data_IF_614854246318
#
_entry.id   IF_614854246318
#
_cell.length_a   1.000
_cell.length_b   1.000
_cell.length_c   1.000
_cell.angle_alpha   90.00
_cell.angle_beta   90.00
_cell.angle_gamma   90.00
#
_symmetry.space_group_name_H-M   'P 1'
#
loop_
_entity.id
_entity.type
_entity.pdbx_description
1 polymer ?
#
# COMPACT_ATOMS: atom_id res chain seq x y z
N UNK A 1 -40.07 -10.28 39.49
CA UNK A 1 -39.97 -10.80 40.79
C UNK A 1 -38.14 -11.41 40.20
N UNK A 2 -37.53 -10.56 40.98
CA UNK A 2 -36.03 -10.83 41.78
C UNK A 2 -34.88 -11.02 40.55
N UNK A 3 -34.01 -9.80 41.00
CA UNK A 3 -32.71 -9.54 40.27
C UNK A 3 -32.06 -10.35 41.65
N UNK A 4 -31.06 -10.64 40.74
CA UNK A 4 -29.36 -11.27 41.27
C UNK A 4 -28.53 -11.23 40.40
N UNK A 5 -28.09 -10.13 41.31
CA UNK A 5 -26.79 -9.63 42.03
C UNK A 5 -25.50 -9.61 41.27
N UNK A 6 -24.96 -8.89 41.69
CA UNK A 6 -22.91 -8.50 41.54
C UNK A 6 -22.14 -9.30 42.73
N UNK A 7 -21.07 -9.72 42.38
CA UNK A 7 -19.97 -9.68 43.09
C UNK A 7 -18.98 -8.94 42.84
N UNK A 8 -18.82 -7.70 43.19
CA UNK A 8 -17.28 -7.25 43.06
C UNK A 8 -16.80 -7.77 44.33
N UNK A 9 -15.01 -8.08 44.03
CA UNK A 9 -14.79 -8.94 45.07
C UNK A 9 -13.53 -7.68 45.26
N UNK A 10 -13.39 -6.57 46.05
CA UNK A 10 -12.13 -5.83 46.49
C UNK A 10 -11.34 -6.26 47.47
N UNK A 11 -9.83 -5.68 47.54
CA UNK A 11 -9.07 -5.88 48.15
C UNK A 11 -8.30 -7.25 48.64
N UNK A 12 -6.54 -7.42 48.68
CA UNK A 12 -5.62 -6.37 49.43
C UNK A 12 -4.53 -5.96 48.77
N UNK A 13 -3.98 -4.86 49.04
CA UNK A 13 -2.77 -5.06 48.58
C UNK A 13 -1.69 -5.09 50.07
N UNK A 14 -1.04 -5.79 49.83
CA UNK A 14 0.33 -5.87 51.08
C UNK A 14 1.80 -6.04 49.63
N UNK A 15 2.24 -4.45 50.50
CA UNK A 15 3.76 -4.13 50.55
C UNK A 15 4.54 -4.77 51.03
N UNK A 16 6.00 -5.67 51.07
CA UNK A 16 6.64 -6.25 51.90
C UNK A 16 8.17 -6.09 51.25
N UNK A 17 9.31 -5.33 52.00
CA UNK A 17 10.58 -5.04 51.63
C UNK A 17 10.96 -6.36 51.29
N UNK A 18 12.50 -6.21 50.47
CA UNK A 18 14.04 -7.00 50.77
C UNK A 18 14.27 -7.94 51.33
N UNK A 19 14.83 -8.35 50.35
CA UNK A 19 16.53 -9.06 50.40
C UNK A 19 17.20 -9.53 49.64
N UNK A 20 18.11 -9.19 49.25
CA UNK A 20 19.63 -9.76 48.02
C UNK A 20 20.19 -10.76 49.03
N UNK A 21 20.36 -11.84 48.52
CA UNK A 21 22.15 -12.00 48.68
C UNK A 21 22.31 -12.72 47.03
N UNK A 22 23.76 -12.00 47.17
CA UNK A 22 24.33 -12.92 45.78
C UNK A 22 24.90 -13.70 46.05
N UNK A 23 24.56 -14.72 44.94
CA UNK A 23 25.32 -16.18 44.53
C UNK A 23 26.00 -15.81 43.39
N UNK A 24 27.34 -15.86 43.66
CA UNK A 24 28.37 -16.15 41.77
C UNK A 24 28.34 -17.96 41.84
N UNK A 25 28.30 -17.75 40.74
CA UNK A 25 28.39 -19.44 40.06
C UNK A 25 29.45 -19.42 39.04
N UNK A 26 30.42 -20.02 38.48
CA UNK A 26 30.98 -19.86 37.59
C UNK A 26 30.89 -21.23 37.31
N UNK A 27 31.55 -21.84 35.78
CA UNK A 27 31.59 -23.04 35.37
C UNK A 27 30.42 -23.81 34.97
N UNK A 28 30.00 -24.72 33.58
CA UNK A 28 31.13 -24.31 32.59
C UNK A 28 30.70 -24.79 31.60
N UNK A 29 30.92 -25.25 30.02
CA UNK A 29 30.35 -24.72 28.75
C UNK A 29 29.63 -25.76 28.40
N UNK A 30 28.38 -25.24 27.42
CA UNK A 30 27.50 -26.00 26.37
C UNK A 30 27.55 -25.30 25.21
N UNK A 31 28.45 -25.35 24.40
CA UNK A 31 27.81 -24.38 22.48
C UNK A 31 26.44 -25.43 22.21
N UNK A 32 25.34 -24.97 22.44
CA UNK A 32 24.20 -24.88 20.92
C UNK A 32 24.32 -23.46 21.04
N UNK A 33 24.77 -22.88 19.98
CA UNK A 33 24.25 -21.58 19.75
C UNK A 33 22.87 -21.83 18.64
N UNK A 34 22.02 -21.82 19.27
CA UNK A 34 20.87 -21.52 18.85
C UNK A 34 21.04 -19.68 17.67
N UNK A 35 21.93 -20.47 16.56
CA UNK A 35 21.60 -19.15 15.46
C UNK A 35 20.37 -18.45 15.48
N UNK A 36 19.55 -18.32 16.34
CA UNK A 36 18.22 -17.54 15.52
C UNK A 36 18.54 -16.46 14.61
N UNK A 37 18.37 -16.95 13.28
CA UNK A 37 18.06 -16.16 12.39
C UNK A 37 17.66 -14.94 12.59
N UNK A 38 18.96 -13.88 12.59
CA UNK A 38 18.63 -12.52 12.97
C UNK A 38 18.56 -12.34 11.57
N UNK A 39 17.54 -12.33 11.33
CA UNK A 39 16.93 -11.15 9.80
C UNK A 39 17.05 -10.24 10.34
N UNK A 40 17.83 -9.33 9.20
CA UNK A 40 18.35 -8.55 9.09
C UNK A 40 17.30 -7.22 9.37
N UNK A 41 17.25 -6.52 10.28
CA UNK A 41 16.26 -5.70 10.55
C UNK A 41 16.34 -4.50 9.74
N UNK A 42 15.69 -4.51 8.53
CA UNK A 42 15.80 -3.17 7.61
C UNK A 42 15.84 -2.09 8.63
N UNK A 43 16.79 -0.74 8.92
CA UNK A 43 16.78 0.16 9.33
C UNK A 43 15.87 0.92 8.62
N UNK A 44 14.32 1.56 9.22
CA UNK A 44 13.24 1.99 8.79
C UNK A 44 14.07 3.43 8.53
N UNK A 45 14.05 4.57 7.61
CA UNK A 45 14.08 5.90 7.80
C UNK A 45 13.07 5.95 8.67
N UNK A 46 12.47 7.44 9.42
CA UNK A 46 11.78 8.24 9.76
C UNK A 46 11.32 9.38 8.74
N UNK A 47 9.38 9.02 8.42
CA UNK A 47 8.98 9.57 7.75
C UNK A 47 8.30 10.66 8.15
N UNK A 48 7.41 11.60 7.55
CA UNK A 48 7.02 12.80 7.92
C UNK A 48 5.79 13.04 6.93
N UNK A 49 4.98 14.12 7.10
CA UNK A 49 3.73 14.24 6.37
C UNK A 49 2.36 13.51 6.25
N UNK A 50 1.75 13.74 4.82
CA UNK A 50 0.70 12.62 4.93
C UNK A 50 0.76 11.89 4.49
N UNK A 51 1.67 11.63 3.93
CA UNK A 51 1.98 9.78 3.60
C UNK A 51 3.52 8.86 4.36
N UNK A 52 3.39 9.40 5.32
CA UNK A 52 4.53 9.00 6.05
C UNK A 52 4.04 7.82 6.55
N UNK A 53 3.33 6.96 6.84
CA UNK A 53 2.79 5.73 6.77
C UNK A 53 2.97 4.89 6.01
N UNK A 54 2.76 5.43 4.66
CA UNK A 54 2.76 4.53 3.55
C UNK A 54 4.00 4.60 2.62
N UNK A 55 5.06 5.32 3.21
CA UNK A 55 6.57 5.52 2.94
C UNK A 55 7.12 4.66 3.84
N UNK A 56 6.53 4.69 5.11
CA UNK A 56 7.29 3.46 6.19
C UNK A 56 6.89 2.29 5.64
N UNK A 57 5.55 1.88 5.18
CA UNK A 57 5.28 0.86 4.25
C UNK A 57 6.05 -0.15 3.72
N UNK A 58 6.04 1.02 2.22
CA UNK A 58 6.66 0.86 1.28
C UNK A 58 8.24 0.35 0.81
N UNK A 59 8.65 1.59 1.68
CA UNK A 59 10.07 0.98 1.85
C UNK A 59 10.46 -0.04 2.73
N UNK A 60 9.72 -0.83 3.74
CA UNK A 60 10.20 -2.06 4.26
C UNK A 60 9.68 -3.19 3.57
N UNK A 61 8.57 -2.96 2.88
CA UNK A 61 8.42 -4.08 1.55
C UNK A 61 8.99 -3.81 0.56
N UNK A 62 9.73 -2.88 -0.13
CA UNK A 62 10.45 -2.61 -1.20
C UNK A 62 11.42 -3.93 -1.70
N UNK A 63 11.27 -4.47 -2.95
CA UNK A 63 11.84 -5.78 -3.24
C UNK A 63 13.20 -5.17 -3.73
N UNK A 64 13.49 -4.38 -3.91
CA UNK A 64 15.11 -3.83 -4.39
C UNK A 64 15.84 -2.70 -3.93
N UNK A 65 16.99 -2.37 -4.06
CA UNK A 65 17.83 -1.42 -3.09
C UNK A 65 17.35 0.07 -3.87
N UNK A 66 17.17 -0.01 -5.05
CA UNK A 66 16.26 0.74 -6.30
C UNK A 66 15.53 1.23 -5.28
N UNK A 67 14.52 0.82 -5.04
CA UNK A 67 13.22 1.04 -5.00
C UNK A 67 13.07 1.83 -2.78
N UNK A 68 14.22 1.36 -2.35
CA UNK A 68 14.62 1.69 -1.01
C UNK A 68 15.12 2.76 -1.47
N UNK A 69 16.00 3.61 -2.07
CA UNK A 69 16.67 4.29 -2.24
C UNK A 69 16.00 5.58 -2.61
N UNK A 70 14.86 5.31 -3.88
CA UNK A 70 13.98 6.42 -4.05
C UNK A 70 13.14 6.76 -3.00
N UNK A 71 12.34 5.91 -1.91
CA UNK A 71 11.85 6.00 -1.11
C UNK A 71 12.51 6.51 0.19
N UNK A 72 13.94 7.07 0.58
CA UNK A 72 14.58 7.56 1.65
C UNK A 72 14.71 8.61 1.92
N UNK A 73 13.97 9.65 1.38
CA UNK A 73 13.63 10.67 1.26
C UNK A 73 12.61 11.72 0.88
N UNK A 74 11.39 10.69 1.15
CA UNK A 74 10.05 11.01 1.03
C UNK A 74 9.71 11.80 -0.55
N UNK A 75 10.77 11.73 -1.04
CA UNK A 75 10.40 12.32 -2.67
C UNK A 75 10.76 11.37 -3.98
N UNK A 76 9.78 11.06 -4.61
CA UNK A 76 9.64 10.52 -5.56
C UNK A 76 9.79 11.23 -6.52
N UNK A 77 11.23 11.21 -7.32
CA UNK A 77 10.91 12.08 -8.52
C UNK A 77 10.86 11.62 -10.30
N UNK A 78 10.16 12.41 -11.10
CA UNK A 78 9.80 12.06 -11.91
C UNK A 78 11.58 11.44 -12.76
N UNK A 79 12.83 11.44 -12.33
CA UNK A 79 13.55 10.73 -12.96
C UNK A 79 13.56 8.98 -11.98
N UNK A 80 12.95 8.92 -11.15
CA UNK A 80 13.36 7.88 -10.25
C UNK A 80 12.16 6.47 -11.08
N UNK A 81 10.69 7.72 -10.59
CA UNK A 81 9.89 7.13 -11.89
C UNK A 81 10.08 6.72 -13.02
N UNK A 82 10.67 7.65 -13.65
CA UNK A 82 11.41 6.77 -15.33
C UNK A 82 12.15 5.87 -14.99
N UNK A 83 13.31 5.75 -13.76
CA UNK A 83 14.10 4.47 -13.81
C UNK A 83 12.99 3.35 -13.66
N UNK A 84 12.22 3.20 -12.63
CA UNK A 84 11.52 2.26 -12.25
C UNK A 84 10.99 1.81 -13.52
N UNK A 85 10.08 2.23 -14.16
CA UNK A 85 9.75 2.43 -15.14
C UNK A 85 10.36 1.13 -16.48
N UNK A 86 11.67 1.88 -17.10
CA UNK A 86 12.46 1.25 -17.35
C UNK A 86 12.77 -0.05 -16.76
N UNK A 87 13.40 -0.62 -15.48
CA UNK A 87 13.03 -1.84 -14.78
C UNK A 87 12.19 -2.54 -15.27
N UNK A 88 11.12 -2.06 -14.83
CA UNK A 88 9.53 -2.50 -15.17
C UNK A 88 9.46 -3.17 -16.37
N UNK A 89 10.14 -2.52 -17.64
CA UNK A 89 9.72 -2.93 -19.22
C UNK A 89 10.70 -3.96 -19.13
N UNK A 90 12.00 -3.76 -18.93
CA UNK A 90 12.97 -4.49 -19.17
C UNK A 90 12.86 -6.06 -18.96
N UNK A 91 12.48 -5.98 -17.46
CA UNK A 91 11.79 -7.04 -16.86
C UNK A 91 10.81 -7.86 -17.63
N UNK A 92 9.93 -7.10 -18.01
CA UNK A 92 8.82 -8.23 -18.80
C UNK A 92 9.38 -8.36 -19.98
N UNK A 93 10.20 -7.49 -20.92
CA UNK A 93 10.94 -7.80 -22.17
C UNK A 93 11.60 -8.98 -22.17
N UNK A 94 12.35 -9.16 -21.12
CA UNK A 94 12.99 -10.50 -20.67
C UNK A 94 12.28 -12.02 -20.94
N UNK A 95 10.76 -12.02 -20.23
CA UNK A 95 9.93 -13.09 -20.10
C UNK A 95 9.27 -12.95 -21.40
N UNK A 96 9.65 -11.84 -22.40
CA UNK A 96 8.77 -11.94 -23.82
C UNK A 96 7.16 -11.28 -23.29
N UNK A 97 7.08 -10.72 -22.25
CA UNK A 97 6.10 -9.99 -22.48
C UNK A 97 5.96 -7.92 -22.85
N UNK A 98 5.29 -8.17 -23.79
CA UNK A 98 4.91 -6.54 -23.80
C UNK A 98 4.36 -5.77 -23.02
N UNK A 99 5.36 -4.07 -22.67
CA UNK A 99 4.16 -3.51 -22.19
C UNK A 99 4.36 -1.79 -22.61
N UNK A 100 3.51 -1.16 -22.71
CA UNK A 100 3.12 -0.05 -23.43
C UNK A 100 3.22 1.33 -23.06
N UNK A 101 3.90 1.18 -21.23
CA UNK A 101 4.05 2.11 -20.60
C UNK A 101 2.81 2.09 -19.25
N UNK A 102 3.37 2.81 -18.39
CA UNK A 102 1.71 3.45 -17.45
C UNK A 102 0.76 4.37 -18.00
N UNK A 103 -0.12 4.62 -17.96
CA UNK A 103 -1.18 5.37 -18.00
C UNK A 103 -1.50 6.57 -16.81
N UNK A 104 -1.72 7.67 -16.95
CA UNK A 104 -1.82 8.73 -16.04
C UNK A 104 -2.70 7.94 -14.52
N UNK A 105 -3.03 7.25 -14.41
CA UNK A 105 -3.37 6.75 -13.02
C UNK A 105 -2.70 5.40 -12.91
N UNK A 106 -1.88 5.10 -13.15
CA UNK A 106 -0.90 4.31 -13.09
C UNK A 106 -0.98 2.51 -13.83
N UNK A 107 -2.21 2.48 -14.36
CA UNK A 107 -2.73 1.11 -14.84
C UNK A 107 -2.03 1.27 -15.91
N UNK A 108 -1.40 -0.32 -16.12
CA UNK A 108 -1.13 -1.00 -17.53
C UNK A 108 -1.69 -1.94 -18.20
N UNK A 109 -1.15 -1.86 -19.31
CA UNK A 109 -1.81 -3.26 -19.86
C UNK A 109 -0.30 -4.30 -20.18
N UNK A 110 -0.35 -5.22 -19.81
CA UNK A 110 0.39 -6.37 -20.31
C UNK A 110 -0.03 -7.38 -21.57
N UNK A 111 0.69 -7.73 -22.20
CA UNK A 111 0.67 -9.48 -23.14
C UNK A 111 0.58 -10.40 -22.39
N UNK A 112 -0.21 -11.50 -22.84
CA UNK A 112 0.62 -12.60 -22.64
C UNK A 112 1.32 -13.40 -22.82
N UNK A 113 2.16 -14.48 -22.42
CA UNK A 113 3.26 -14.72 -22.23
C UNK A 113 3.34 -15.65 -23.92
N UNK A 114 4.59 -15.91 -24.62
CA UNK A 114 4.88 -16.42 -25.86
C UNK A 114 4.28 -17.53 -25.82
N UNK A 115 3.99 -18.17 -24.72
CA UNK A 115 3.04 -19.85 -24.99
C UNK A 115 1.88 -19.04 -25.05
N UNK A 116 1.24 -18.34 -24.87
CA UNK A 116 -0.32 -17.76 -24.88
C UNK A 116 -0.71 -17.89 -23.08
N UNK A 117 0.19 -18.25 -22.16
CA UNK A 117 -0.54 -18.15 -20.76
C UNK A 117 -0.52 -17.00 -20.29
N UNK A 118 -1.04 -16.84 -18.68
CA UNK A 118 -1.40 -15.44 -18.37
C UNK A 118 -0.38 -15.04 -17.54
N UNK A 119 0.51 -13.74 -18.05
CA UNK A 119 1.96 -13.50 -17.42
C UNK A 119 1.46 -13.02 -16.17
N UNK A 120 0.89 -13.11 -15.53
CA UNK A 120 0.28 -12.69 -13.82
C UNK A 120 1.65 -12.76 -12.85
N UNK A 121 1.88 -13.70 -13.05
CA UNK A 121 3.33 -14.33 -11.93
C UNK A 121 4.47 -13.66 -12.31
N UNK A 122 4.55 -13.12 -13.63
CA UNK A 122 5.78 -12.69 -14.17
C UNK A 122 5.75 -11.36 -13.89
N UNK A 123 4.66 -10.57 -14.23
CA UNK A 123 4.02 -9.03 -13.96
C UNK A 123 4.33 -8.56 -12.40
N UNK A 124 3.96 -9.70 -11.52
CA UNK A 124 4.00 -8.99 -9.96
C UNK A 124 5.50 -9.74 -9.53
N UNK A 125 6.08 -10.07 -10.43
CA UNK A 125 7.82 -10.18 -9.70
C UNK A 125 8.45 -9.25 -10.86
N UNK A 126 8.06 -8.94 -11.39
CA UNK A 126 8.66 -7.58 -12.65
C UNK A 126 8.45 -6.30 -11.65
N UNK A 127 7.22 -6.39 -11.24
CA UNK A 127 6.80 -5.29 -10.36
C UNK A 127 7.79 -4.66 -9.11
N UNK A 128 7.85 -6.04 -8.62
CA UNK A 128 8.43 -5.83 -7.14
C UNK A 128 9.92 -5.66 -7.17
N UNK A 129 10.41 -6.01 -8.22
CA UNK A 129 11.95 -6.16 -8.81
C UNK A 129 12.19 -4.91 -9.06
N UNK A 130 11.19 -3.94 -10.19
CA UNK A 130 11.14 -2.69 -10.42
C UNK A 130 11.05 -1.34 -9.51
N UNK A 131 10.40 -2.02 -8.51
CA UNK A 131 9.84 -1.11 -7.56
C UNK A 131 8.31 -0.39 -7.83
N UNK A 132 7.57 -1.02 -8.90
CA UNK A 132 6.27 -0.36 -9.30
C UNK A 132 5.09 -0.70 -8.52
N UNK A 133 5.09 -1.46 -7.63
CA UNK A 133 4.21 -1.77 -6.39
C UNK A 133 4.38 -1.07 -5.66
N UNK A 134 5.56 -0.09 -5.55
CA UNK A 134 6.22 0.91 -4.20
C UNK A 134 6.77 2.30 -4.93
N UNK A 135 7.12 2.60 -5.57
CA UNK A 135 7.46 3.79 -5.98
C UNK A 135 6.93 4.27 -6.81
N UNK A 136 6.42 3.31 -7.93
CA UNK A 136 5.43 3.66 -8.85
C UNK A 136 3.91 4.03 -8.69
N UNK A 137 3.28 2.97 -7.17
CA UNK A 137 2.09 3.12 -6.76
C UNK A 137 1.81 4.72 -5.87
N UNK A 138 3.02 4.79 -5.20
CA UNK A 138 3.12 5.88 -4.41
C UNK A 138 3.05 7.27 -4.53
N UNK A 139 4.21 7.43 -5.47
CA UNK A 139 4.04 8.59 -6.84
C UNK A 139 3.02 8.96 -7.30
N UNK A 140 2.28 7.66 -8.41
CA UNK A 140 0.75 8.02 -8.92
C UNK A 140 -0.27 8.38 -7.63
N UNK A 141 0.08 7.77 -6.43
CA UNK A 141 -1.16 7.89 -5.37
C UNK A 141 -0.87 9.25 -5.02
N UNK A 142 0.49 10.60 -5.06
CA UNK A 142 0.81 11.23 -4.48
C UNK A 142 0.11 12.48 -5.36
N UNK A 143 0.38 11.59 -6.70
CA UNK A 143 0.13 13.00 -7.86
C UNK A 143 -1.15 13.34 -7.56
N UNK A 144 -2.60 12.22 -7.87
CA UNK A 144 -3.49 12.76 -7.64
C UNK A 144 -4.48 12.78 -6.25
N UNK A 145 -3.76 12.62 -5.39
CA UNK A 145 -4.24 12.98 -3.92
C UNK A 145 -3.08 13.38 -3.24
N UNK A 146 -2.33 14.65 -3.27
CA UNK A 146 -1.03 14.93 -2.48
C UNK A 146 -1.44 15.41 -1.00
N UNK A 147 -2.60 15.24 -0.31
CA UNK A 147 -2.75 15.75 1.23
C UNK A 147 -3.17 14.74 1.49
N UNK A 148 -3.14 13.49 1.02
CA UNK A 148 -3.62 11.96 1.74
C UNK A 148 -5.23 12.12 2.26
N UNK A 149 -5.92 12.55 1.55
CA UNK A 149 -7.34 12.60 1.58
C UNK A 149 -7.94 11.25 1.24
N UNK A 150 -9.03 11.30 2.01
CA UNK A 150 -9.99 10.01 2.32
C UNK A 150 -10.75 9.60 0.57
N UNK A 151 -9.65 8.40 0.24
CA UNK A 151 -10.22 8.10 -1.32
C UNK A 151 -11.44 8.00 -1.64
N UNK A 152 -12.23 7.14 -1.07
CA UNK A 152 -14.06 6.88 -0.82
C UNK A 152 -14.28 8.24 -1.00
N UNK A 153 -14.25 9.38 -0.63
CA UNK A 153 -14.76 10.34 -0.34
C UNK A 153 -14.69 11.34 -1.74
N UNK A 154 -13.43 11.47 -1.60
CA UNK A 154 -12.84 12.15 -2.68
C UNK A 154 -13.29 11.89 -4.30
N UNK A 155 -13.46 10.41 -4.60
CA UNK A 155 -14.10 9.53 -5.25
C UNK A 155 -15.37 9.51 -5.42
N UNK A 156 -16.33 10.15 -4.44
CA UNK A 156 -17.55 10.22 -4.63
C UNK A 156 -18.14 11.85 -4.77
N UNK A 157 -16.98 12.70 -4.50
CA UNK A 157 -17.17 14.02 -4.73
C UNK A 157 -16.82 14.10 -6.02
N UNK A 158 -15.86 13.58 -6.49
CA UNK A 158 -15.33 13.63 -8.53
C UNK A 158 -16.75 13.13 -9.07
N UNK A 159 -17.54 11.32 -9.00
CA UNK A 159 -18.64 11.33 -9.33
C UNK A 159 -20.01 12.52 -9.35
N UNK A 160 -19.94 13.02 -8.16
CA UNK A 160 -21.10 14.20 -8.48
C UNK A 160 -20.71 15.43 -8.57
N UNK A 161 -19.81 15.76 -9.21
CA UNK A 161 -19.33 17.03 -9.92
C UNK A 161 -19.06 16.53 -11.46
N UNK A 162 -19.11 15.48 -11.71
CA UNK A 162 -19.23 14.59 -13.35
C UNK A 162 -20.57 14.45 -13.58
N UNK A 163 -21.57 14.71 -12.73
CA UNK A 163 -23.45 14.38 -12.55
C UNK A 163 -23.76 12.91 -13.06
N UNK A 164 -22.86 12.34 -12.62
CA UNK A 164 -23.03 10.59 -13.44
C UNK A 164 -23.35 9.40 -11.61
N UNK A 165 -23.42 10.59 -11.07
CA UNK A 165 -24.87 9.95 -9.64
C UNK A 165 -25.53 10.96 -9.14
N UNK A 166 -26.64 10.51 -7.82
CA UNK A 166 -26.88 11.79 -7.32
C UNK A 166 -26.32 12.76 -6.61
N UNK A 167 -26.48 13.65 -6.31
CA UNK A 167 -25.47 15.30 -5.62
C UNK A 167 -25.98 14.88 -4.11
N UNK A 168 -26.58 13.94 -3.57
CA UNK A 168 -26.46 13.43 -2.03
C UNK A 168 -25.04 12.29 -2.18
N UNK A 169 -24.76 11.18 -3.08
CA UNK A 169 -23.72 10.17 -3.29
C UNK A 169 -22.92 10.83 -2.27
N UNK A 170 -22.34 9.74 -1.53
CA UNK A 170 -20.99 10.05 -1.08
C UNK A 170 -20.39 8.59 -0.64
N UNK A 171 -19.24 8.90 0.16
CA UNK A 171 -18.27 7.89 0.58
C UNK A 171 -18.56 6.15 0.89
N UNK A 172 -19.76 6.64 1.74
CA UNK A 172 -20.18 5.24 2.12
C UNK A 172 -21.09 4.74 0.59
N UNK A 173 -21.51 5.52 0.16
CA UNK A 173 -22.50 4.76 -1.21
C UNK A 173 -21.02 4.56 -2.54
N UNK A 174 -20.20 4.92 -2.55
CA UNK A 174 -18.88 4.50 -3.20
C UNK A 174 -18.74 3.37 -2.38
N UNK A 175 -18.37 3.03 -1.59
CA UNK A 175 -17.53 1.61 -1.10
C UNK A 175 -18.72 0.67 -1.54
N UNK A 176 -20.41 1.08 -0.65
CA UNK A 176 -21.27 0.02 -1.36
C UNK A 176 -21.05 -0.53 -3.00
N UNK A 177 -20.94 0.34 -3.85
CA UNK A 177 -20.90 0.24 -5.39
C UNK A 177 -19.60 -0.19 -5.71
N UNK A 178 -18.30 0.13 -5.37
CA UNK A 178 -17.35 -0.60 -5.52
C UNK A 178 -17.49 -2.20 -4.77
N UNK A 179 -18.19 -2.75 -3.99
CA UNK A 179 -18.60 -3.91 -3.29
C UNK A 179 -19.57 -4.38 -4.42
N UNK A 180 -19.99 -3.75 -4.76
CA UNK A 180 -21.29 -3.98 -5.25
C UNK A 180 -21.34 -3.77 -7.10
N UNK A 181 -22.20 -2.58 -7.93
CA UNK A 181 -22.38 -2.41 -9.17
C UNK A 181 -21.15 -2.07 -10.10
N UNK A 182 -19.98 -1.66 -9.44
CA UNK A 182 -18.89 -1.27 -9.87
C UNK A 182 -17.80 -2.36 -9.80
N UNK A 183 -18.24 -3.52 -9.77
CA UNK A 183 -17.63 -5.02 -9.38
C UNK A 183 -17.78 -5.79 -10.75
N UNK A 184 -18.38 -4.92 -11.83
CA UNK A 184 -18.85 -5.88 -13.01
C UNK A 184 -18.78 -4.12 -13.97
N UNK A 185 -17.91 -3.55 -14.33
CA UNK A 185 -17.31 -2.39 -14.96
C UNK A 185 -17.95 -2.71 -16.30
N UNK A 186 -18.23 -3.80 -17.17
CA UNK A 186 -19.06 -3.78 -18.35
C UNK A 186 -20.45 -3.94 -18.50
N UNK A 187 -21.27 -3.92 -17.54
CA UNK A 187 -22.56 -3.66 -16.91
C UNK A 187 -23.20 -2.46 -16.88
N UNK A 188 -21.90 -1.68 -16.35
CA UNK A 188 -22.12 0.04 -16.46
C UNK A 188 -22.42 0.52 -17.64
N UNK A 189 -22.93 1.90 -17.44
CA UNK A 189 -23.29 2.69 -18.56
C UNK A 189 -21.86 3.23 -18.98
N UNK A 190 -21.93 4.13 -20.59
CA UNK A 190 -20.13 4.40 -20.68
C UNK A 190 -20.17 5.40 -20.06
N UNK A 191 -20.82 6.53 -19.52
CA UNK A 191 -20.69 7.43 -19.41
C UNK A 191 -19.98 7.41 -17.82
N UNK A 192 -20.79 6.67 -16.77
CA UNK A 192 -20.17 6.30 -15.74
C UNK A 192 -18.92 5.30 -15.74
N UNK A 193 -18.70 4.62 -16.39
CA UNK A 193 -17.15 3.59 -16.85
C UNK A 193 -16.33 5.21 -17.22
N UNK A 194 -16.26 5.83 -17.65
CA UNK A 194 -15.33 7.22 -18.11
C UNK A 194 -15.54 8.19 -16.87
N UNK A 195 -16.56 8.11 -16.63
CA UNK A 195 -16.20 8.98 -14.88
C UNK A 195 -15.31 7.97 -13.75
N UNK A 196 -15.67 6.82 -13.91
CA UNK A 196 -14.45 6.13 -12.94
C UNK A 196 -13.36 6.38 -13.08
N UNK A 197 -12.76 6.08 -14.50
CA UNK A 197 -11.75 6.43 -15.00
C UNK A 197 -10.96 7.50 -14.71
N UNK A 198 -11.52 8.60 -15.69
CA UNK A 198 -11.21 10.22 -15.62
C UNK A 198 -11.32 10.34 -13.64
N UNK A 199 -11.97 9.86 -12.97
CA UNK A 199 -12.11 10.35 -11.21
C UNK A 199 -11.27 9.19 -10.73
N UNK A 200 -10.45 8.51 -11.11
CA UNK A 200 -9.51 7.41 -10.76
C UNK A 200 -7.92 8.32 -10.80
N UNK A 201 -7.74 8.57 -12.22
CA UNK A 201 -6.68 9.09 -12.88
C UNK A 201 -6.43 10.40 -11.96
N UNK A 202 -8.04 11.24 -11.57
CA UNK A 202 -7.62 12.62 -10.88
C UNK A 202 -8.45 13.13 -10.28
N UNK A 203 -9.07 12.55 -8.98
CA UNK A 203 -10.32 12.68 -8.13
C UNK A 203 -10.43 14.03 -7.68
N UNK A 204 -9.47 15.24 -7.87
CA UNK A 204 -9.21 16.07 -7.27
C UNK A 204 -9.43 17.36 -8.28
N UNK A 205 -9.50 17.23 -10.06
CA UNK A 205 -9.21 17.67 -10.65
C UNK A 205 -7.91 18.34 -10.78
N UNK A 206 -7.34 18.53 -10.40
CA UNK A 206 -5.25 18.86 -10.43
C UNK A 206 -4.62 19.23 -11.55
N UNK A 207 -5.26 18.21 -12.42
CA UNK A 207 -4.31 18.30 -13.83
C UNK A 207 -4.86 19.17 -14.21
N UNK A 208 -6.13 19.57 -14.51
CA UNK A 208 -6.51 20.48 -15.88
C UNK A 208 -7.27 20.34 -16.45
N UNK A 209 -8.64 20.81 -16.46
CA UNK A 209 -9.40 20.41 -17.99
C UNK A 209 -9.41 21.31 -19.18
#
# INVERSE_FOLDING_TARGET
>A
MSLRRSTRRRVAAAALAALVPLLAACGTPGSVGSSVDDGTAVDVPAFDGPYAAEFTAFYSDAGSDFARQALADEEITDAEYAEMEEKFRTCLEAEGVTFSGFEPDGSYEASPLPDGSDPYEVVKTCERESGADTVGALHDIMASNPDNLDVPTIMAECLVRREVVPAGYAADDYLTDTEGRFSDLAALSTELREALTSCSSDPLGLAGE
#
